data_IF_136307187273
#
_entry.id   IF_136307187273
#
_cell.length_a   1.000
_cell.length_b   1.000
_cell.length_c   1.000
_cell.angle_alpha   90.00
_cell.angle_beta   90.00
_cell.angle_gamma   90.00
#
_symmetry.space_group_name_H-M   'P 1'
#
loop_
_entity.id
_entity.type
_entity.pdbx_description
1 polymer ?
#
# COMPACT_ATOMS: atom_id res chain seq x y z
N UNK A 1 -20.50 -17.16 36.10
CA UNK A 1 -21.07 -15.79 36.06
C UNK A 1 -20.30 -15.01 35.77
N UNK A 2 -19.93 -13.84 34.76
CA UNK A 2 -19.50 -12.71 34.49
C UNK A 2 -19.95 -11.56 35.10
N UNK A 3 -19.39 -11.14 36.37
CA UNK A 3 -19.32 -9.93 37.17
C UNK A 3 -19.79 -9.03 36.14
N UNK A 4 -20.46 -8.80 35.29
CA UNK A 4 -21.42 -7.67 34.17
C UNK A 4 -21.50 -6.88 35.75
N UNK A 5 -21.09 -6.58 36.79
CA UNK A 5 -21.11 -5.28 38.26
C UNK A 5 -20.81 -3.81 37.15
N UNK A 6 -21.47 -3.01 37.26
CA UNK A 6 -21.54 -1.72 37.07
C UNK A 6 -20.17 -0.91 37.34
N UNK A 7 -19.55 -1.47 38.37
CA UNK A 7 -18.28 -1.25 39.25
C UNK A 7 -16.62 -1.49 37.75
N UNK A 8 -17.27 -2.72 36.89
CA UNK A 8 -16.04 -3.05 35.41
C UNK A 8 -15.88 -1.97 34.70
N UNK A 9 -17.02 -1.27 34.40
CA UNK A 9 -17.23 0.17 33.68
C UNK A 9 -16.53 1.06 34.05
N UNK A 10 -16.57 1.36 35.83
CA UNK A 10 -16.10 2.84 35.85
C UNK A 10 -14.67 2.82 35.92
N UNK A 11 -13.95 1.49 35.91
CA UNK A 11 -12.36 1.33 36.13
C UNK A 11 -11.95 1.46 34.48
N UNK A 12 -12.78 1.16 33.29
CA UNK A 12 -12.45 1.26 32.25
C UNK A 12 -12.61 2.66 32.12
N UNK A 13 -13.73 3.20 32.26
CA UNK A 13 -13.91 4.89 32.05
C UNK A 13 -12.80 5.90 33.15
N UNK A 14 -11.75 5.53 33.82
CA UNK A 14 -10.57 5.92 34.73
C UNK A 14 -9.64 5.64 33.62
N UNK A 15 -9.32 4.79 32.88
CA UNK A 15 -8.02 4.69 32.42
C UNK A 15 -7.73 6.12 31.23
N UNK A 16 -6.80 6.86 31.94
CA UNK A 16 -6.60 7.92 30.67
C UNK A 16 -6.31 7.25 29.49
N UNK A 17 -7.11 7.98 28.49
CA UNK A 17 -6.69 7.52 26.94
C UNK A 17 -5.26 6.68 26.59
N UNK A 18 -5.01 5.46 26.55
CA UNK A 18 -3.73 5.27 26.46
C UNK A 18 -3.29 6.39 25.36
N UNK A 19 -2.63 7.37 25.66
CA UNK A 19 -1.76 8.20 24.73
C UNK A 19 -1.25 7.10 23.75
N UNK A 20 -1.74 6.22 22.94
CA UNK A 20 -0.49 5.79 21.91
C UNK A 20 -0.08 6.31 21.14
N UNK A 21 1.43 7.03 21.55
CA UNK A 21 2.02 8.08 21.08
C UNK A 21 2.27 8.30 19.51
N UNK A 22 0.91 8.11 18.85
CA UNK A 22 1.07 8.41 17.88
C UNK A 22 1.39 9.68 16.94
N UNK A 23 3.23 9.45 16.93
CA UNK A 23 3.78 9.87 15.68
C UNK A 23 4.33 11.10 15.15
N UNK A 24 4.46 11.93 16.36
CA UNK A 24 5.56 13.36 16.50
C UNK A 24 6.95 13.54 15.54
N UNK A 25 6.91 12.65 15.13
CA UNK A 25 7.83 12.31 13.89
C UNK A 25 7.59 11.60 12.79
N UNK A 26 6.08 11.92 12.49
CA UNK A 26 5.77 12.42 10.89
C UNK A 26 5.32 13.58 10.59
N UNK A 27 4.69 14.01 11.48
CA UNK A 27 4.52 15.65 10.65
C UNK A 27 5.54 16.58 11.14
N UNK A 28 6.88 16.26 11.28
CA UNK A 28 8.12 16.62 11.50
C UNK A 28 9.24 16.80 10.32
N UNK A 29 8.61 15.29 9.91
CA UNK A 29 9.46 14.84 8.70
C UNK A 29 8.71 15.01 7.21
N UNK A 30 7.49 15.56 7.18
CA UNK A 30 6.64 15.93 6.67
C UNK A 30 7.01 17.49 5.82
N UNK A 31 6.64 18.26 7.03
CA UNK A 31 6.83 19.75 7.26
C UNK A 31 7.74 20.67 6.91
N UNK A 32 9.08 19.67 6.06
CA UNK A 32 10.72 20.63 6.42
C UNK A 32 11.03 20.27 4.26
N UNK A 33 10.06 19.27 3.48
CA UNK A 33 9.72 19.18 2.43
C UNK A 33 9.00 20.37 2.00
N UNK A 34 9.96 21.31 1.47
CA UNK A 34 9.16 22.00 0.27
C UNK A 34 8.59 21.33 -0.50
N UNK A 35 7.30 21.63 -1.20
CA UNK A 35 6.01 21.42 -2.10
C UNK A 35 6.67 20.48 -3.28
N UNK A 36 8.10 21.18 -3.88
CA UNK A 36 8.63 21.33 -4.85
C UNK A 36 9.37 19.48 -4.60
N UNK A 37 10.06 19.24 -3.60
CA UNK A 37 10.71 17.82 -3.01
C UNK A 37 9.88 16.98 -3.06
N UNK A 38 8.66 17.19 -2.32
CA UNK A 38 7.33 16.76 -2.51
C UNK A 38 7.09 16.04 -4.00
N UNK A 39 6.95 16.17 -4.59
CA UNK A 39 6.31 16.51 -5.85
C UNK A 39 7.86 15.30 -6.40
N UNK A 40 8.72 15.72 -6.30
CA UNK A 40 10.40 14.78 -6.81
C UNK A 40 10.28 13.62 -6.34
N UNK A 41 9.53 13.37 -4.92
CA UNK A 41 9.63 12.36 -4.27
C UNK A 41 8.89 11.68 -4.95
N UNK A 42 7.89 11.67 -5.86
CA UNK A 42 6.60 10.86 -6.38
C UNK A 42 7.56 10.21 -7.60
N UNK A 43 8.78 10.73 -8.15
CA UNK A 43 9.43 10.07 -9.33
C UNK A 43 10.38 9.09 -9.20
N UNK A 44 9.98 7.70 -9.28
CA UNK A 44 10.63 6.41 -8.67
C UNK A 44 11.83 6.59 -9.14
N UNK A 45 13.08 6.71 -7.82
CA UNK A 45 14.43 6.38 -8.45
C UNK A 45 14.37 5.36 -8.61
N UNK A 46 14.13 4.12 -7.78
CA UNK A 46 14.38 2.44 -8.16
C UNK A 46 13.34 1.92 -7.46
N UNK A 47 12.03 1.60 -8.18
CA UNK A 47 10.78 1.26 -7.80
C UNK A 47 10.86 -0.47 -6.80
N UNK A 48 12.08 -1.14 -7.16
CA UNK A 48 12.48 -2.58 -6.48
C UNK A 48 12.71 -1.93 -5.03
N UNK A 49 13.59 -1.02 -4.95
CA UNK A 49 13.78 -0.66 -3.43
C UNK A 49 12.72 0.12 -2.99
N UNK A 50 11.86 0.46 -3.38
CA UNK A 50 10.59 1.01 -2.84
C UNK A 50 9.38 -0.24 -2.07
N UNK A 51 9.45 -1.06 -3.02
CA UNK A 51 8.96 -2.56 -2.29
C UNK A 51 8.97 -3.02 -0.97
N UNK A 52 10.15 -2.50 -0.31
CA UNK A 52 10.93 -3.04 0.72
C UNK A 52 10.20 -2.52 2.09
N UNK A 53 9.48 -1.11 1.44
CA UNK A 53 8.45 -0.04 2.58
C UNK A 53 9.58 1.05 3.08
N UNK A 54 10.79 1.37 2.54
CA UNK A 54 11.62 1.66 3.46
C UNK A 54 11.08 3.25 3.29
N UNK A 55 10.26 4.10 2.87
CA UNK A 55 9.41 5.27 3.04
C UNK A 55 8.21 4.80 3.17
N UNK A 56 6.94 6.10 3.53
CA UNK A 56 6.15 6.06 3.09
C UNK A 56 5.56 6.42 1.80
N UNK A 57 6.28 7.48 1.14
CA UNK A 57 6.39 7.63 -0.42
C UNK A 57 6.61 6.67 -1.40
N UNK A 58 6.62 5.53 -0.82
CA UNK A 58 7.59 4.11 -1.72
C UNK A 58 6.33 3.62 -2.32
N UNK A 59 4.79 3.44 -1.49
CA UNK A 59 3.47 3.46 -2.07
C UNK A 59 3.33 4.24 -3.50
N UNK A 60 3.45 5.79 -3.42
CA UNK A 60 3.34 6.38 -4.71
C UNK A 60 4.13 6.00 -5.71
N UNK A 61 5.79 5.73 -5.62
CA UNK A 61 6.68 5.59 -6.28
C UNK A 61 5.97 4.28 -7.28
N UNK A 62 5.96 3.56 -6.74
CA UNK A 62 5.20 2.08 -6.90
C UNK A 62 4.25 2.12 -7.94
N UNK A 63 2.97 2.80 -7.23
CA UNK A 63 1.64 2.79 -8.41
C UNK A 63 1.97 3.62 -9.83
N UNK A 64 2.88 4.77 -9.69
CA UNK A 64 3.04 5.57 -10.96
C UNK A 64 3.73 5.10 -11.68
N UNK A 65 5.00 3.67 -11.54
CA UNK A 65 5.55 3.00 -12.02
C UNK A 65 4.90 1.79 -12.62
N UNK A 66 3.95 1.39 -12.26
CA UNK A 66 2.73 0.35 -12.42
C UNK A 66 1.78 1.24 -13.69
N UNK A 67 1.74 1.97 -13.38
CA UNK A 67 0.81 3.21 -14.70
C UNK A 67 2.01 3.16 -15.63
N UNK A 68 3.15 3.35 -15.62
CA UNK A 68 4.00 3.84 -16.94
C UNK A 68 3.79 2.14 -17.89
N UNK A 69 4.25 0.98 -16.78
CA UNK A 69 4.30 -0.52 -17.30
C UNK A 69 3.25 -0.59 -17.85
N UNK A 70 1.92 0.12 -17.31
CA UNK A 70 0.51 -0.96 -17.94
C UNK A 70 0.52 0.43 -19.65
N UNK A 71 0.57 1.49 -19.33
CA UNK A 71 1.19 1.95 -20.91
C UNK A 71 1.89 1.21 -21.84
N UNK A 72 2.78 0.87 -21.57
CA UNK A 72 3.71 -0.09 -22.37
C UNK A 72 3.39 -1.14 -22.43
N UNK A 73 2.77 -2.05 -22.19
CA UNK A 73 1.86 -3.21 -22.17
C UNK A 73 0.95 -3.05 -23.19
N UNK A 74 0.06 -2.23 -23.24
CA UNK A 74 -0.91 -1.49 -24.05
C UNK A 74 -0.27 -1.11 -25.65
N UNK A 75 0.84 -0.56 -25.35
CA UNK A 75 1.79 -0.34 -26.89
C UNK A 75 2.40 -0.97 -27.34
N UNK A 76 2.96 -2.29 -27.03
CA UNK A 76 3.40 -4.01 -27.01
C UNK A 76 2.47 -4.12 -27.79
N UNK A 77 1.15 -4.32 -27.16
CA UNK A 77 -0.17 -5.32 -27.78
C UNK A 77 -0.39 -4.71 -28.96
N UNK A 78 -0.44 -3.24 -29.35
CA UNK A 78 -0.11 -2.38 -30.61
C UNK A 78 0.60 -2.48 -31.79
N UNK A 79 1.80 -3.12 -31.48
CA UNK A 79 3.17 -3.06 -31.93
C UNK A 79 3.47 -4.46 -32.52
N UNK A 80 3.18 -5.44 -31.35
CA UNK A 80 3.12 -6.91 -31.36
C UNK A 80 2.36 -7.93 -30.31
N UNK A 81 1.01 -7.85 -31.30
CA UNK A 81 0.30 -8.44 -30.61
C UNK A 81 0.21 -9.71 -30.08
N UNK A 82 1.52 -10.68 -30.46
CA UNK A 82 1.41 -11.84 -29.50
C UNK A 82 2.18 -11.54 -28.54
N UNK A 83 3.12 -10.59 -28.46
CA UNK A 83 4.13 -10.32 -27.39
C UNK A 83 3.01 -9.49 -25.87
N UNK A 84 2.20 -8.95 -26.67
CA UNK A 84 1.39 -7.99 -25.91
C UNK A 84 0.54 -9.21 -24.83
N UNK A 85 -0.22 -10.05 -25.86
CA UNK A 85 -0.85 -11.08 -25.42
C UNK A 85 -0.41 -11.55 -24.00
N UNK A 86 0.95 -12.22 -24.47
CA UNK A 86 1.62 -12.58 -23.52
C UNK A 86 1.97 -12.35 -22.11
N UNK A 87 2.28 -10.58 -22.43
CA UNK A 87 2.05 -9.73 -21.09
C UNK A 87 0.68 -9.52 -20.20
N UNK A 88 -0.53 -9.97 -21.34
CA UNK A 88 -1.88 -9.80 -20.36
C UNK A 88 -2.10 -10.48 -19.60
N UNK A 89 -1.85 -12.18 -20.37
CA UNK A 89 -1.88 -13.60 -19.74
C UNK A 89 -0.92 -13.84 -18.16
N UNK A 90 0.14 -12.76 -18.76
CA UNK A 90 1.10 -13.26 -17.20
C UNK A 90 0.41 -12.18 -16.42
N UNK A 91 -0.18 -10.98 -16.74
CA UNK A 91 -0.29 -10.36 -15.67
C UNK A 91 -2.04 -10.61 -15.04
N UNK A 92 -3.17 -11.56 -15.84
CA UNK A 92 -3.87 -12.35 -15.04
C UNK A 92 -4.03 -13.62 -14.35
N UNK A 93 -2.98 -14.39 -14.50
CA UNK A 93 -2.25 -14.80 -13.96
C UNK A 93 -1.42 -14.70 -12.88
N UNK A 94 -0.78 -13.57 -12.51
CA UNK A 94 -0.80 -12.73 -11.17
C UNK A 94 -1.40 -12.39 -10.76
N UNK A 95 -2.77 -11.56 -10.75
CA UNK A 95 -3.87 -11.31 -10.14
C UNK A 95 -4.90 -12.73 -9.59
N UNK A 96 -4.32 -13.77 -10.30
CA UNK A 96 -5.80 -14.78 -9.80
C UNK A 96 -4.65 -15.30 -8.94
N UNK A 97 -3.55 -15.42 -8.98
CA UNK A 97 -2.93 -16.00 -7.60
C UNK A 97 -2.52 -15.26 -6.49
N UNK A 98 -2.82 -13.82 -6.85
CA UNK A 98 -2.87 -12.85 -5.52
C UNK A 98 -3.98 -13.14 -4.76
N UNK A 99 -5.38 -13.62 -5.64
CA UNK A 99 -6.60 -13.42 -5.76
C UNK A 99 -6.96 -14.79 -4.33
N UNK A 100 -6.23 -15.88 -4.89
CA UNK A 100 -6.00 -17.25 -4.38
C UNK A 100 -5.61 -17.01 -2.89
N UNK A 101 -3.86 -16.12 -2.84
CA UNK A 101 -3.52 -15.73 -1.46
C UNK A 101 -4.32 -14.98 -0.87
N UNK A 102 -5.27 -13.85 -0.89
CA UNK A 102 -5.71 -12.96 -0.79
C UNK A 102 -6.94 -13.22 0.39
N UNK A 103 -7.51 -14.75 -0.59
CA UNK A 103 -8.93 -15.59 -0.28
C UNK A 103 -9.02 -15.87 1.52
N UNK A 104 -9.63 -15.10 2.78
CA UNK A 104 -9.38 -16.07 3.81
C UNK A 104 -10.61 -16.82 3.63
N UNK A 105 -10.27 -17.76 3.75
CA UNK A 105 -11.12 -19.31 4.27
C UNK A 105 -12.32 -19.48 2.91
N UNK A 106 -13.07 -19.53 2.07
CA UNK A 106 -14.49 -19.91 1.84
C UNK A 106 -14.05 -21.67 1.33
N UNK A 107 -13.80 -22.57 1.36
CA UNK A 107 -13.53 -23.78 1.07
C UNK A 107 -14.00 -24.41 2.53
N UNK A 108 -15.32 -24.47 2.33
CA UNK A 108 -15.83 -25.35 2.60
C UNK A 108 -17.38 -24.97 3.18
#
# INVERSE_FOLDING_TARGET
MFGLTAEGWFRAARRPPASTPFRSNYAGKVADLSVPQLILSFVPKNPFADLTGANPTSIISVVIFAAFLGVAALKLLKDDVAKGQRVLTAIDTLQSWVMKLGAPGDAS
#
